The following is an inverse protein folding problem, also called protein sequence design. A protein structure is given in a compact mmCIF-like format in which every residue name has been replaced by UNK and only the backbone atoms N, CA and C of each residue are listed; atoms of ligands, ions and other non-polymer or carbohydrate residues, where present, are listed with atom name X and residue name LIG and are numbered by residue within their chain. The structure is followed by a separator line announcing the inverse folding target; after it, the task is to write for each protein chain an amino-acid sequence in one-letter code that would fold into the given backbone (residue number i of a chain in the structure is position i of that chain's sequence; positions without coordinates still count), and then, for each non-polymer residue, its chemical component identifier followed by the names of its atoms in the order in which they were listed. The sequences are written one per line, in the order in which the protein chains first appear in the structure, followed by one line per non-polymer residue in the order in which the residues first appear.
data_IF_865361265598
#
_entry.id   IF_865361265598
#
_cell.length_a   1.000
_cell.length_b   1.000
_cell.length_c   1.000
_cell.angle_alpha   90.00
_cell.angle_beta   90.00
_cell.angle_gamma   90.00
#
_symmetry.space_group_name_H-M   'P 1'
#
loop_
_entity.id
_entity.type
_entity.pdbx_description
1 polymer ?
#
# COMPACT_ATOMS: atom_id res chain seq x y z
N UNK A 1 -10.69 -43.86 9.39
CA UNK A 1 -10.57 -42.84 9.87
C UNK A 1 -9.21 -41.96 9.44
N UNK A 2 -8.75 -42.60 8.78
CA UNK A 2 -7.83 -41.54 7.68
C UNK A 2 -8.36 -40.22 6.89
N UNK A 3 -9.83 -40.80 6.06
CA UNK A 3 -10.32 -39.00 5.86
C UNK A 3 -10.48 -38.44 6.77
N UNK A 4 -10.95 -38.22 8.15
CA UNK A 4 -11.19 -37.64 8.94
C UNK A 4 -10.01 -36.40 9.52
N UNK A 5 -8.66 -37.32 9.30
CA UNK A 5 -7.58 -36.68 9.61
C UNK A 5 -7.43 -35.42 8.34
N UNK A 6 -7.41 -36.17 7.37
CA UNK A 6 -7.22 -36.09 6.26
C UNK A 6 -7.79 -34.21 5.74
N UNK A 7 -9.21 -34.62 6.21
CA UNK A 7 -10.16 -33.58 6.17
C UNK A 7 -10.10 -32.59 7.24
N UNK A 8 -9.56 -32.28 8.41
CA UNK A 8 -9.32 -31.55 9.01
C UNK A 8 -7.77 -31.27 8.89
N UNK A 9 -6.56 -32.04 8.43
CA UNK A 9 -5.27 -31.28 7.85
C UNK A 9 -5.76 -30.01 6.79
N UNK A 10 -6.30 -30.34 5.83
CA UNK A 10 -6.89 -29.78 4.42
C UNK A 10 -7.74 -28.06 5.29
N UNK A 11 -8.97 -28.36 6.40
CA UNK A 11 -9.00 -27.47 7.33
C UNK A 11 -7.96 -26.18 7.79
N UNK A 12 -7.31 -26.98 8.58
CA UNK A 12 -6.10 -26.35 9.27
C UNK A 12 -5.05 -25.70 7.91
N UNK A 13 -4.73 -26.19 7.01
CA UNK A 13 -3.72 -25.35 5.68
C UNK A 13 -4.99 -24.31 5.16
N UNK A 14 -6.33 -24.36 4.69
CA UNK A 14 -6.61 -23.28 4.35
C UNK A 14 -7.14 -21.90 5.37
N UNK A 15 -7.05 -22.29 6.56
CA UNK A 15 -6.78 -21.24 7.47
C UNK A 15 -5.52 -20.57 7.91
N UNK A 16 -4.51 -21.11 7.35
CA UNK A 16 -2.92 -21.05 7.60
C UNK A 16 -3.25 -19.90 6.44
N UNK A 17 -3.65 -20.58 5.30
CA UNK A 17 -3.18 -19.41 4.19
C UNK A 17 -4.01 -18.21 3.72
N UNK A 18 -4.56 -18.33 4.57
CA UNK A 18 -5.46 -16.48 4.96
C UNK A 18 -5.08 -15.79 5.33
N UNK A 19 -3.72 -16.40 6.58
CA UNK A 19 -3.23 -15.07 7.57
C UNK A 19 -1.72 -14.73 6.24
N UNK A 20 -1.28 -15.26 5.32
CA UNK A 20 -0.33 -14.63 4.66
C UNK A 20 -0.77 -13.48 3.34
N UNK A 21 -1.98 -13.25 3.46
CA UNK A 21 -2.80 -12.58 2.63
C UNK A 21 -2.56 -11.09 3.28
N UNK A 22 -1.83 -10.77 4.78
CA UNK A 22 -2.01 -9.23 5.16
C UNK A 22 -0.88 -8.72 4.66
N UNK A 23 -0.86 -7.56 3.82
CA UNK A 23 0.37 -6.93 2.87
C UNK A 23 0.88 -6.27 4.39
N UNK A 24 2.48 -6.50 4.22
CA UNK A 24 3.17 -5.84 5.43
C UNK A 24 3.39 -4.64 5.32
N UNK A 25 3.11 -3.65 6.21
CA UNK A 25 3.43 -2.14 6.22
C UNK A 25 4.28 -2.01 7.47
N UNK A 26 5.20 -0.74 7.36
CA UNK A 26 6.34 -0.53 8.00
C UNK A 26 6.94 0.79 7.21
N UNK A 27 8.08 0.85 8.33
CA UNK A 27 8.57 2.81 7.88
C UNK A 27 9.28 3.21 9.23
N UNK A 28 9.30 4.38 8.87
CA UNK A 28 10.54 5.17 10.03
C UNK A 28 9.90 6.20 9.77
N UNK A 29 8.71 6.85 10.92
CA UNK A 29 8.53 8.47 11.01
C UNK A 29 8.13 8.66 12.39
N UNK A 30 7.68 9.90 12.08
CA UNK A 30 6.84 10.36 13.28
C UNK A 30 5.97 11.42 13.21
N UNK A 31 4.88 10.85 13.40
CA UNK A 31 3.63 11.62 13.22
C UNK A 31 3.08 12.50 14.68
N UNK A 32 2.78 13.90 14.60
CA UNK A 32 1.75 14.17 15.97
C UNK A 32 0.05 14.49 15.19
N UNK A 33 -0.72 14.12 16.76
CA UNK A 33 -2.16 14.35 16.52
C UNK A 33 -2.79 13.77 15.10
N UNK A 34 -2.52 12.64 15.09
CA UNK A 34 -2.93 11.99 14.08
C UNK A 34 -4.07 10.51 13.83
N UNK A 35 -4.70 10.98 12.95
CA UNK A 35 -6.03 9.79 13.11
C UNK A 35 -5.21 8.66 11.73
N UNK A 36 -5.37 7.81 11.83
CA UNK A 36 -4.69 6.79 11.08
C UNK A 36 -5.84 5.72 10.13
N UNK A 37 -6.06 5.35 9.45
CA UNK A 37 -6.93 4.09 8.35
C UNK A 37 -6.74 3.90 7.35
N UNK A 38 -5.81 2.61 7.65
CA UNK A 38 -5.63 1.53 6.65
C UNK A 38 -6.69 0.49 6.55
N UNK A 39 -6.61 -0.28 5.25
CA UNK A 39 -7.43 -1.49 4.90
C UNK A 39 -6.30 -2.12 3.65
N UNK A 40 -6.68 -3.02 3.41
CA UNK A 40 -5.93 -3.82 2.40
C UNK A 40 -6.12 -3.24 1.06
N UNK A 41 -6.58 -2.10 0.91
CA UNK A 41 -7.06 -1.48 -0.58
C UNK A 41 -6.96 -0.34 0.01
N UNK A 42 -6.31 0.65 0.94
CA UNK A 42 -6.15 1.65 1.04
C UNK A 42 -5.29 2.01 2.61
N UNK A 43 -4.84 3.13 2.01
CA UNK A 43 -3.31 3.96 2.76
C UNK A 43 -4.03 5.69 3.20
N UNK A 44 -4.83 5.91 4.51
CA UNK A 44 -5.21 7.06 4.70
C UNK A 44 -4.75 7.99 6.15
N UNK A 45 -4.19 8.86 6.31
CA UNK A 45 -3.81 9.39 7.63
C UNK A 45 -4.09 10.94 7.35
N UNK A 46 -4.42 12.03 8.58
CA UNK A 46 -4.51 13.16 8.68
C UNK A 46 -3.71 13.85 10.13
N UNK A 47 -2.60 14.65 10.10
CA UNK A 47 -1.84 15.23 11.13
C UNK A 47 -1.43 16.30 11.04
N UNK A 48 -1.21 16.56 12.33
CA UNK A 48 -0.49 18.12 12.44
C UNK A 48 1.24 18.33 11.99
N UNK A 49 1.56 16.79 11.94
CA UNK A 49 3.14 16.78 11.66
C UNK A 49 3.36 15.61 10.90
N UNK A 50 4.08 15.48 10.37
CA UNK A 50 4.92 13.93 9.86
C UNK A 50 6.06 14.16 9.06
N UNK A 51 7.10 13.33 9.68
CA UNK A 51 8.52 13.42 9.23
C UNK A 51 8.77 12.06 9.04
N UNK A 52 8.88 11.49 8.13
CA UNK A 52 10.00 10.55 7.98
C UNK A 52 9.28 9.53 6.73
N UNK A 53 9.54 8.07 6.40
CA UNK A 53 8.68 7.36 5.28
C UNK A 53 8.02 6.67 6.01
N UNK A 54 6.26 5.62 5.31
CA UNK A 54 5.87 4.97 5.51
C UNK A 54 5.07 4.42 4.28
N UNK A 55 5.32 2.89 4.37
CA UNK A 55 4.76 2.12 3.21
C UNK A 55 4.30 0.80 3.30
N UNK A 56 3.42 0.94 2.31
CA UNK A 56 2.30 -0.36 2.41
C UNK A 56 2.91 -1.54 1.45
N UNK A 57 2.86 -2.87 1.30
CA UNK A 57 3.03 -3.67 0.19
C UNK A 57 2.25 -4.08 -0.19
N UNK A 58 1.83 -4.79 -1.66
CA UNK A 58 1.34 -5.01 -2.57
C UNK A 58 1.69 -6.28 -3.22
N UNK A 59 1.13 -7.35 -2.89
CA UNK A 59 1.70 -8.42 -3.93
C UNK A 59 0.95 -8.18 -5.66
N UNK A 60 1.41 -7.98 -6.32
CA UNK A 60 1.34 -7.84 -8.05
C UNK A 60 1.95 -8.81 -8.73
N UNK A 61 1.03 -9.86 -9.75
CA UNK A 61 1.43 -10.20 -10.77
C UNK A 61 1.66 -9.73 -12.36
N UNK A 62 2.44 -10.47 -12.88
CA UNK A 62 2.82 -9.76 -14.36
C UNK A 62 1.01 -10.00 -15.02
N UNK A 63 1.10 -8.88 -15.78
CA UNK A 63 -0.64 -8.62 -16.54
C UNK A 63 -1.66 -8.35 -15.58
N UNK A 64 -1.48 -8.19 -14.39
CA UNK A 64 -2.31 -6.81 -13.41
C UNK A 64 -2.26 -5.42 -13.95
N UNK A 65 -3.74 -5.09 -13.68
CA UNK A 65 -3.82 -3.39 -14.08
C UNK A 65 -4.14 -3.26 -12.06
N UNK A 66 -3.03 -2.13 -11.87
CA UNK A 66 -2.91 -1.05 -10.88
C UNK A 66 -3.70 -0.08 -11.00
N UNK A 67 -4.77 -0.06 -9.95
CA UNK A 67 -5.47 1.73 -10.33
C UNK A 67 -5.23 2.22 -9.15
N UNK A 68 -4.50 3.16 -9.10
CA UNK A 68 -4.22 3.91 -7.88
C UNK A 68 -4.97 5.32 -7.89
N UNK A 69 -5.49 5.88 -6.96
CA UNK A 69 -6.61 6.97 -6.55
C UNK A 69 -5.42 7.86 -5.27
N UNK A 70 -5.12 8.83 -5.35
CA UNK A 70 -4.29 9.76 -4.24
C UNK A 70 -4.94 10.73 -4.62
N UNK A 71 -5.67 11.40 -2.86
CA UNK A 71 -6.14 12.57 -2.56
C UNK A 71 -4.67 13.23 -1.29
N UNK A 72 -4.32 14.37 -1.65
CA UNK A 72 -3.24 15.14 -0.84
C UNK A 72 -3.90 16.33 -0.57
N UNK A 73 -3.67 16.65 0.35
CA UNK A 73 -4.03 17.99 1.30
C UNK A 73 -2.97 18.81 2.10
N UNK A 74 -2.40 19.74 1.20
CA UNK A 74 -1.05 20.03 1.47
C UNK A 74 -1.36 21.40 2.27
N UNK A 75 -0.92 21.66 3.50
CA UNK A 75 -1.21 22.94 4.31
C UNK A 75 0.54 23.59 4.59
N UNK A 76 1.16 22.17 4.63
CA UNK A 76 2.90 22.89 4.81
C UNK A 76 3.92 21.59 4.56
N UNK A 77 5.38 21.97 3.85
CA UNK A 77 6.13 21.14 3.49
C UNK A 77 5.55 20.47 2.52
N UNK A 78 6.36 18.98 2.41
CA UNK A 78 6.84 18.22 1.02
C UNK A 78 6.58 16.98 1.30
N UNK A 79 5.53 16.65 0.65
CA UNK A 79 5.21 14.81 0.63
C UNK A 79 4.78 14.41 -1.08
N UNK A 80 6.22 13.19 -0.61
CA UNK A 80 6.39 12.35 -1.90
C UNK A 80 5.61 11.16 -2.08
N UNK A 81 4.88 10.47 -3.12
CA UNK A 81 4.21 8.94 -2.81
C UNK A 81 4.70 8.31 -4.61
N UNK A 82 5.29 6.99 -3.62
CA UNK A 82 6.41 6.42 -4.68
C UNK A 82 5.63 5.21 -4.82
N UNK A 83 5.09 4.61 -6.16
CA UNK A 83 4.92 2.81 -6.27
C UNK A 83 6.77 2.10 -6.21
N UNK A 84 7.17 1.73 -6.06
CA UNK A 84 8.63 1.05 -6.09
C UNK A 84 8.40 -0.67 -6.17
N UNK A 85 9.22 -1.75 -7.14
CA UNK A 85 9.12 -2.89 -6.90
C UNK A 85 10.38 -3.81 -5.79
N UNK A 86 10.44 -4.26 -5.52
CA UNK A 86 11.40 -5.19 -4.47
C UNK A 86 12.84 -4.47 -4.41
N UNK A 87 13.48 -3.82 -6.12
CA UNK A 87 14.56 -3.72 -6.19
C UNK A 87 14.59 -2.06 -5.77
N UNK A 88 13.81 -1.47 -5.37
CA UNK A 88 13.38 0.00 -5.25
C UNK A 88 13.62 1.07 -6.66
N UNK A 89 13.36 0.19 -7.90
CA UNK A 89 12.89 0.91 -8.92
C UNK A 89 11.53 1.22 -8.70
N UNK A 90 11.49 2.74 -9.10
CA UNK A 90 9.88 3.73 -9.15
C UNK A 90 9.40 3.27 -10.47
N UNK A 91 7.82 2.37 -10.45
CA UNK A 91 6.60 2.62 -11.50
C UNK A 91 5.83 3.43 -11.58
N UNK A 92 6.27 4.42 -10.61
CA UNK A 92 5.43 5.60 -10.37
C UNK A 92 5.95 6.71 -9.20
N UNK A 93 5.72 7.81 -9.53
CA UNK A 93 6.11 9.05 -8.36
C UNK A 93 5.11 10.16 -8.52
N UNK A 94 4.51 10.81 -7.73
CA UNK A 94 4.21 12.06 -7.57
C UNK A 94 5.25 12.73 -6.47
N UNK A 95 5.06 14.26 -6.52
CA UNK A 95 5.59 15.15 -4.73
C UNK A 95 4.48 16.44 -5.54
N UNK A 96 4.20 16.60 -4.15
CA UNK A 96 3.14 17.56 -4.15
C UNK A 96 1.70 17.87 -4.68
N UNK A 97 1.50 16.98 -5.27
CA UNK A 97 0.17 17.00 -6.08
C UNK A 97 -0.89 17.95 -6.04
N UNK A 98 -1.56 19.04 -6.59
CA UNK A 98 -2.37 20.08 -6.60
C UNK A 98 -3.68 19.64 -6.59
N UNK A 99 -3.91 18.23 -7.16
CA UNK A 99 -5.19 17.58 -7.68
C UNK A 99 -5.15 16.61 -7.07
N UNK A 100 -6.22 15.59 -7.24
CA UNK A 100 -6.35 14.11 -6.89
C UNK A 100 -5.84 13.82 -8.40
N UNK A 101 -4.88 12.74 -7.98
CA UNK A 101 -4.24 11.72 -9.30
C UNK A 101 -4.98 10.43 -9.16
N UNK A 102 -5.60 10.45 -10.66
CA UNK A 102 -6.07 8.65 -10.77
C UNK A 102 -4.69 7.99 -12.00
N UNK A 103 -4.33 6.86 -11.51
CA UNK A 103 -3.62 6.18 -12.33
C UNK A 103 -3.49 5.01 -12.40
N UNK A 104 -3.67 4.34 -13.92
CA UNK A 104 -3.42 2.96 -13.84
C UNK A 104 -2.02 2.47 -14.02
N UNK A 105 -1.57 1.34 -13.90
CA UNK A 105 -0.10 0.92 -13.80
C UNK A 105 -0.30 -0.52 -14.28
N UNK A 106 0.43 -0.29 -15.33
CA UNK A 106 -0.06 -2.38 -15.94
C UNK A 106 1.80 -3.08 -15.33
N UNK A 107 1.28 -4.22 -14.55
CA UNK A 107 2.33 -5.06 -13.89
C UNK A 107 2.60 -5.59 -15.10
N UNK A 108 4.75 -5.88 -14.96
CA UNK A 108 4.98 -6.18 -16.00
C UNK A 108 5.81 -7.70 -15.41
N UNK A 109 5.82 -8.04 -14.05
CA UNK A 109 6.92 -9.09 -13.62
C UNK A 109 5.83 -9.10 -12.04
N UNK A 110 5.74 -10.49 -11.94
CA UNK A 110 5.47 -11.31 -10.57
C UNK A 110 6.05 -10.50 -9.29
N UNK A 111 6.02 -9.96 -8.43
CA UNK A 111 6.57 -9.35 -7.61
C UNK A 111 5.95 -8.86 -6.53
N UNK A 112 6.64 -8.38 -5.14
CA UNK A 112 5.97 -7.63 -3.91
C UNK A 112 6.28 -5.91 -4.24
N UNK A 113 5.48 -5.29 -4.22
CA UNK A 113 5.44 -3.17 -4.51
C UNK A 113 5.39 -3.22 -3.44
N UNK A 114 6.16 -1.93 -3.00
CA UNK A 114 5.63 -0.88 -2.21
C UNK A 114 4.99 0.01 -2.40
N UNK A 115 4.32 0.89 -2.45
CA UNK A 115 3.48 1.99 -1.97
C UNK A 115 4.17 2.68 -0.86
N UNK A 116 4.77 3.41 -0.95
CA UNK A 116 5.46 4.96 0.05
C UNK A 116 5.10 5.84 -0.37
N UNK A 117 4.79 6.43 1.13
CA UNK A 117 4.83 7.97 1.67
C UNK A 117 5.90 8.34 2.30
N UNK A 118 6.61 9.50 1.92
CA UNK A 118 7.95 9.93 2.33
C UNK A 118 7.63 11.39 2.58
N UNK A 119 8.44 12.05 3.55
CA UNK A 119 8.81 13.17 3.55
C UNK A 119 8.22 14.46 4.61
N UNK A 120 8.09 15.36 4.69
CA UNK A 120 8.63 16.28 5.78
C UNK A 120 7.03 17.18 5.94
N UNK A 121 5.51 16.91 5.91
CA UNK A 121 4.56 17.76 5.50
C UNK A 121 3.05 17.70 6.95
N UNK A 122 2.15 18.77 6.69
CA UNK A 122 1.39 18.99 7.72
C UNK A 122 0.27 19.01 6.45
N UNK A 123 -0.52 18.00 7.19
CA UNK A 123 -1.87 17.98 6.33
C UNK A 123 -2.86 16.77 6.17
N UNK A 124 -2.99 15.95 4.96
CA UNK A 124 -3.54 14.57 4.86
C UNK A 124 -3.43 13.75 3.84
N UNK A 125 -3.24 12.31 3.67
CA UNK A 125 -3.23 11.88 2.12
C UNK A 125 -4.20 10.61 2.80
N UNK A 126 -5.10 10.22 1.42
CA UNK A 126 -5.77 9.17 1.36
C UNK A 126 -5.18 8.51 -0.26
N UNK A 127 -4.94 7.23 0.01
CA UNK A 127 -4.14 6.63 -1.27
C UNK A 127 -5.32 5.39 -1.16
N UNK A 128 -5.66 4.91 -2.15
CA UNK A 128 -6.58 3.54 -2.31
C UNK A 128 -6.35 2.94 -3.47
N UNK A 129 -6.33 1.67 -3.83
CA UNK A 129 -5.83 0.88 -4.85
C UNK A 129 -6.66 -0.25 -5.37
N UNK A 130 -6.89 -0.72 -6.36
CA UNK A 130 -7.60 -1.89 -6.86
C UNK A 130 -6.87 -2.61 -7.96
N UNK A 131 -7.08 -3.86 -7.70
CA UNK A 131 -6.06 -4.75 -8.36
C UNK A 131 -7.15 -5.29 -9.69
N UNK A 132 -6.99 -5.20 -10.99
CA UNK A 132 -7.32 -5.98 -11.98
C UNK A 132 -6.77 -7.05 -12.30
N UNK A 133 -6.74 -8.34 -11.75
CA UNK A 133 -6.06 -9.27 -12.75
C UNK A 133 -6.76 -9.82 -14.22
N UNK A 134 -5.64 -9.97 -14.80
CA UNK A 134 -5.73 -10.42 -16.05
C UNK A 134 -5.99 -11.95 -16.13
#
# INVERSE_FOLDING_TARGET
MFNKLKNKMIVLISELIILFLVGCSGGSYKSTNSIENNTKNSMEMSYSSFDGHKFNSIKLKEGDELNLNIEIVTKEGDLKITLVDKNDNELFKIENPKESIRKTIKIEKDSTYKLKVEGKHKGSYKITWNVKHS
#
